data_IF_571692513597
#
_entry.id   IF_571692513597
#
_cell.length_a   1.000
_cell.length_b   1.000
_cell.length_c   1.000
_cell.angle_alpha   90.00
_cell.angle_beta   90.00
_cell.angle_gamma   90.00
#
_symmetry.space_group_name_H-M   'P 1'
#
loop_
_entity.id
_entity.type
_entity.pdbx_description
1 polymer ?
#
# COMPACT_ATOMS: atom_id res chain seq x y z
N UNK A 1 -17.16 1.76 6.89
CA UNK A 1 -16.80 0.61 6.24
C UNK A 1 -18.18 -0.66 6.28
N UNK A 2 -18.26 -1.00 4.58
CA UNK A 2 -19.78 -1.48 4.42
C UNK A 2 -19.45 -2.87 4.21
N UNK A 3 -20.42 -3.76 4.98
CA UNK A 3 -20.41 -4.97 4.46
C UNK A 3 -21.37 -5.54 4.18
N UNK A 4 -21.24 -5.88 2.23
CA UNK A 4 -22.61 -6.38 1.96
C UNK A 4 -23.17 -7.76 2.00
N UNK A 5 -23.50 -8.13 3.02
CA UNK A 5 -24.22 -9.40 3.41
C UNK A 5 -25.04 -10.08 2.04
N UNK A 6 -25.43 -9.32 0.98
CA UNK A 6 -26.46 -9.92 -0.20
C UNK A 6 -25.63 -10.21 -1.01
N UNK A 7 -24.71 -10.04 -1.55
CA UNK A 7 -23.61 -10.15 -2.49
C UNK A 7 -22.93 -11.46 -2.24
N UNK A 8 -22.94 -12.28 -3.47
CA UNK A 8 -22.91 -13.96 -3.44
C UNK A 8 -21.41 -13.86 -3.48
N UNK A 9 -21.00 -12.57 -3.75
CA UNK A 9 -19.18 -12.28 -3.72
C UNK A 9 -18.67 -11.26 -2.60
N UNK A 10 -18.03 -11.71 -1.57
CA UNK A 10 -18.13 -11.13 0.03
C UNK A 10 -17.20 -9.80 -0.56
N UNK A 11 -18.03 -8.50 -1.07
CA UNK A 11 -17.52 -7.52 -1.08
C UNK A 11 -16.83 -6.73 -0.32
N UNK A 12 -15.62 -6.67 -0.20
CA UNK A 12 -15.07 -5.21 1.09
C UNK A 12 -14.62 -4.35 0.46
N UNK A 13 -15.67 -2.90 0.80
CA UNK A 13 -15.13 -1.93 0.00
C UNK A 13 -14.49 -1.07 1.20
N UNK A 14 -13.76 -0.38 1.42
CA UNK A 14 -12.88 0.90 1.87
C UNK A 14 -13.11 2.33 0.99
N UNK A 15 -13.48 3.26 1.61
CA UNK A 15 -13.22 4.70 1.46
C UNK A 15 -11.27 4.99 1.24
N UNK A 16 -11.13 6.02 0.67
CA UNK A 16 -10.29 6.57 0.38
C UNK A 16 -10.04 7.15 1.70
N UNK A 17 -10.91 8.05 2.17
CA UNK A 17 -11.21 8.62 3.78
C UNK A 17 -10.64 7.44 4.72
N UNK A 18 -11.03 6.12 4.82
CA UNK A 18 -11.29 4.92 6.08
C UNK A 18 -9.06 4.77 5.59
N UNK A 19 -8.98 4.54 4.83
CA UNK A 19 -7.25 4.56 4.60
C UNK A 19 -6.61 5.78 4.84
N UNK A 20 -7.11 6.80 4.70
CA UNK A 20 -6.57 8.03 5.01
C UNK A 20 -6.61 8.33 6.94
N UNK A 21 -7.56 7.71 7.15
CA UNK A 21 -7.70 7.66 8.79
C UNK A 21 -6.74 6.87 9.41
N UNK A 22 -6.42 5.92 8.51
CA UNK A 22 -6.12 4.72 9.37
C UNK A 22 -4.57 4.85 9.46
N UNK A 23 -3.42 5.33 8.23
CA UNK A 23 -2.50 5.63 7.98
C UNK A 23 -2.46 6.95 9.20
N UNK A 24 -3.40 8.21 9.21
CA UNK A 24 -2.60 9.32 10.27
C UNK A 24 -2.83 8.26 12.02
N UNK A 25 -3.60 7.52 12.02
CA UNK A 25 -3.60 6.97 13.06
C UNK A 25 -2.30 5.79 13.80
N UNK A 26 -1.82 5.65 12.18
CA UNK A 26 -0.40 5.30 12.80
C UNK A 26 0.63 6.11 12.96
N UNK A 27 0.76 7.27 11.92
CA UNK A 27 1.36 7.96 12.40
C UNK A 27 1.47 9.31 14.21
N UNK A 28 -0.03 8.92 14.36
CA UNK A 28 -0.47 9.34 15.68
C UNK A 28 0.42 8.27 16.61
N UNK A 29 0.18 7.04 16.73
CA UNK A 29 0.47 6.36 17.63
C UNK A 29 2.03 5.86 17.55
N UNK A 30 2.85 6.25 16.49
CA UNK A 30 4.31 6.06 16.30
C UNK A 30 4.94 7.33 16.55
N UNK A 31 4.58 8.71 16.41
CA UNK A 31 5.00 9.76 16.52
C UNK A 31 4.72 10.19 18.35
N UNK A 32 3.53 8.93 19.04
CA UNK A 32 4.55 9.38 20.89
C UNK A 32 5.42 8.45 21.24
N UNK A 33 5.91 8.71 22.43
CA UNK A 33 7.56 8.47 22.71
C UNK A 33 7.32 7.08 23.21
N UNK A 34 6.39 6.24 22.54
CA UNK A 34 6.58 4.58 23.00
C UNK A 34 7.45 4.31 22.04
N UNK A 35 8.74 4.38 22.08
CA UNK A 35 9.99 4.22 21.28
C UNK A 35 9.74 2.88 20.22
N UNK A 36 9.50 3.41 19.07
CA UNK A 36 9.64 2.86 18.37
C UNK A 36 8.89 0.99 17.51
N UNK A 37 7.66 1.05 18.72
CA UNK A 37 7.40 -0.70 18.85
C UNK A 37 6.27 -0.50 19.87
N UNK A 38 5.25 0.04 19.53
CA UNK A 38 4.05 0.06 19.86
C UNK A 38 3.27 -1.17 19.16
N UNK A 39 3.00 -2.18 19.67
CA UNK A 39 1.85 -3.16 19.08
C UNK A 39 1.09 -2.66 18.21
N UNK A 40 -0.06 -1.64 18.71
CA UNK A 40 -0.64 -1.00 18.33
C UNK A 40 -0.72 -0.44 16.57
N UNK A 41 0.94 0.19 16.40
CA UNK A 41 1.32 0.35 14.77
C UNK A 41 1.26 -0.40 14.66
N UNK A 42 2.09 -1.53 15.08
CA UNK A 42 2.37 -3.25 13.64
C UNK A 42 0.65 -3.63 13.55
N UNK A 43 -0.48 -3.53 14.64
CA UNK A 43 -1.68 -3.90 13.89
C UNK A 43 -2.44 -2.96 13.22
N UNK A 44 -2.51 -1.82 13.24
CA UNK A 44 -2.52 -0.80 12.14
C UNK A 44 -1.84 -1.39 11.02
N UNK A 45 -1.11 -1.21 10.94
CA UNK A 45 0.13 -1.66 9.73
C UNK A 45 -0.37 -2.89 8.96
N UNK A 46 -0.84 -3.55 9.85
CA UNK A 46 -1.65 -5.44 8.95
C UNK A 46 -2.98 -4.70 8.43
N UNK A 47 -3.38 -4.15 9.31
CA UNK A 47 -4.95 -3.87 8.48
C UNK A 47 -5.05 -3.02 7.51
N UNK A 48 -3.78 -1.97 6.90
CA UNK A 48 -3.44 -0.90 5.92
C UNK A 48 -3.33 -2.11 4.71
N UNK A 49 -2.45 -2.94 5.37
CA UNK A 49 -1.51 -3.83 4.08
C UNK A 49 -2.64 -4.89 3.81
N UNK A 50 -3.80 -5.70 4.41
CA UNK A 50 -4.78 -6.18 4.27
C UNK A 50 -5.63 -5.32 3.27
N UNK A 51 -6.07 -4.13 3.59
CA UNK A 51 -7.14 -3.69 3.47
C UNK A 51 -6.82 -2.91 1.35
N UNK A 52 -5.28 -2.61 1.69
CA UNK A 52 -4.77 -2.16 0.18
C UNK A 52 -4.47 -3.60 -0.63
N UNK A 53 -4.11 -4.63 0.04
CA UNK A 53 -4.44 -5.70 -0.93
C UNK A 53 -5.55 -6.35 -1.57
N UNK A 54 -6.75 -5.69 -0.97
CA UNK A 54 -8.22 -6.18 -1.39
C UNK A 54 -8.90 -6.15 -2.72
N UNK A 55 -8.46 -4.84 -3.26
CA UNK A 55 -8.79 -4.14 -4.41
C UNK A 55 -7.48 -3.63 -5.21
N UNK A 56 -6.91 -3.62 -6.32
CA UNK A 56 -5.41 -3.31 -7.30
C UNK A 56 -6.09 -1.50 -7.18
N UNK A 57 -7.48 -1.28 -7.85
CA UNK A 57 -7.93 0.06 -8.58
C UNK A 57 -7.78 0.63 -7.38
N UNK A 58 -8.28 0.60 -6.05
CA UNK A 58 -8.63 1.07 -4.59
C UNK A 58 -7.28 1.89 -4.27
N UNK A 59 -6.28 1.18 -4.81
CA UNK A 59 -5.07 0.69 -3.91
C UNK A 59 -4.05 1.35 -4.61
N UNK A 60 -4.45 1.24 -6.13
CA UNK A 60 -3.70 2.67 -6.99
C UNK A 60 -4.13 4.07 -6.97
N UNK A 61 -5.69 4.25 -6.40
CA UNK A 61 -6.33 5.55 -6.45
C UNK A 61 -5.42 6.24 -5.17
N UNK A 62 -5.58 5.34 -4.03
CA UNK A 62 -5.36 6.10 -2.75
C UNK A 62 -3.63 6.26 -2.55
N UNK A 63 -2.82 5.34 -3.47
CA UNK A 63 -0.97 5.98 -3.65
C UNK A 63 -0.90 6.93 -4.23
N UNK A 64 -2.03 6.93 -5.26
CA UNK A 64 -1.72 8.45 -6.00
C UNK A 64 -2.23 9.39 -5.14
N UNK A 65 -3.19 8.74 -4.00
CA UNK A 65 -3.31 10.48 -4.05
C UNK A 65 -3.14 11.28 -2.86
N UNK A 66 -1.72 10.38 -2.18
CA UNK A 66 -0.62 11.03 -1.18
C UNK A 66 0.06 11.67 -1.50
N UNK A 67 -0.15 12.55 -0.90
CA UNK A 67 0.34 14.44 -0.52
C UNK A 67 1.57 14.87 0.16
N UNK A 68 2.46 13.65 1.10
CA UNK A 68 3.80 14.02 1.49
C UNK A 68 4.67 12.83 1.73
N UNK A 69 5.94 12.64 1.91
CA UNK A 69 6.69 11.73 2.35
C UNK A 69 6.24 10.72 3.52
N UNK A 70 5.62 11.27 4.57
CA UNK A 70 5.36 11.03 5.99
C UNK A 70 4.46 9.93 5.70
N UNK A 71 3.52 10.19 5.18
CA UNK A 71 2.03 9.28 4.35
C UNK A 71 3.06 8.12 3.60
N UNK A 72 3.75 8.68 2.44
CA UNK A 72 4.08 7.80 1.84
C UNK A 72 4.54 6.61 2.57
N UNK A 73 5.62 6.83 3.42
CA UNK A 73 6.42 6.09 4.30
C UNK A 73 5.59 4.81 5.29
N UNK A 74 4.48 5.40 5.14
CA UNK A 74 3.60 4.35 6.62
C UNK A 74 3.27 3.69 5.22
N UNK A 75 2.69 3.48 4.17
CA UNK A 75 2.14 2.86 2.94
C UNK A 75 3.34 1.84 2.15
N UNK A 76 4.77 2.70 1.92
CA UNK A 76 5.70 1.58 1.98
C UNK A 76 5.84 0.55 2.41
N UNK A 77 5.92 0.40 3.87
CA UNK A 77 6.30 -0.57 4.67
C UNK A 77 5.28 -2.27 4.14
N UNK A 78 4.18 -1.87 3.30
CA UNK A 78 2.64 -2.56 2.94
C UNK A 78 3.70 -2.89 1.35
N UNK A 79 4.36 -2.24 0.94
CA UNK A 79 4.31 -2.35 -0.76
C UNK A 79 4.66 -3.70 -1.18
N UNK A 80 5.47 -4.31 -0.22
CA UNK A 80 6.48 -5.75 -0.86
C UNK A 80 4.90 -6.87 -1.07
N UNK A 81 3.87 -6.50 0.34
CA UNK A 81 2.90 -7.51 -0.01
C UNK A 81 2.27 -7.43 -1.06
N UNK A 82 2.14 -6.02 -1.57
CA UNK A 82 0.77 -5.45 -2.13
C UNK A 82 1.31 -5.53 -3.51
N UNK A 83 2.88 -5.81 -3.57
CA UNK A 83 3.72 -5.76 -5.50
C UNK A 83 4.04 -7.34 -5.57
N UNK A 84 3.82 -8.02 -4.47
CA UNK A 84 3.69 -9.41 -4.90
C UNK A 84 1.85 -10.11 -4.93
N UNK A 85 1.32 -9.30 -4.84
CA UNK A 85 -0.27 -9.82 -5.05
C UNK A 85 -1.12 -9.16 -6.26
N UNK A 86 -0.20 -7.98 -6.42
CA UNK A 86 -0.41 -7.59 -7.79
C UNK A 86 0.63 -6.76 -8.91
N UNK A 87 0.65 -8.02 -9.87
CA UNK A 87 1.83 -7.86 -10.81
C UNK A 87 0.97 -7.14 -12.29
N UNK A 88 -0.07 -6.56 -12.37
CA UNK A 88 -0.58 -6.27 -13.28
C UNK A 88 0.62 -4.69 -13.30
N UNK A 89 0.91 -4.58 -15.50
CA UNK A 89 1.86 -3.66 -16.10
C UNK A 89 0.78 -2.39 -15.42
N UNK A 90 -0.49 -2.11 -15.60
CA UNK A 90 -1.00 -1.10 -14.85
C UNK A 90 -0.84 -0.72 -13.48
N UNK A 91 -0.63 -1.51 -12.63
CA UNK A 91 -0.50 -1.62 -11.54
C UNK A 91 0.96 -0.68 -10.88
N UNK A 92 2.22 -1.43 -11.88
CA UNK A 92 3.58 -1.01 -11.81
C UNK A 92 3.94 0.03 -12.29
N UNK A 93 2.95 0.70 -13.25
CA UNK A 93 3.30 1.77 -13.99
C UNK A 93 2.81 2.88 -13.25
N UNK A 94 1.88 2.39 -12.39
CA UNK A 94 1.32 4.09 -11.31
C UNK A 94 1.87 3.97 -9.93
N UNK A 95 2.60 2.63 -9.65
CA UNK A 95 2.81 2.82 -8.46
C UNK A 95 4.55 3.60 -8.55
N UNK A 96 4.89 3.34 -9.70
CA UNK A 96 6.26 3.67 -10.06
C UNK A 96 6.18 4.87 -10.46
N UNK A 97 5.45 5.62 -11.25
CA UNK A 97 5.05 7.05 -11.73
C UNK A 97 4.95 7.74 -10.19
N UNK A 98 4.00 7.28 -9.43
CA UNK A 98 3.67 7.69 -8.03
C UNK A 98 5.25 8.16 -6.77
N UNK A 99 5.72 7.16 -6.83
CA UNK A 99 6.70 6.84 -5.96
C UNK A 99 7.73 8.36 -6.69
N UNK A 100 8.13 7.97 -8.05
CA UNK A 100 9.39 9.30 -8.10
C UNK A 100 8.64 10.97 -7.58
N UNK A 101 7.22 10.75 -7.55
CA UNK A 101 6.94 12.22 -6.11
C UNK A 101 7.91 12.19 -4.73
N UNK A 102 7.62 11.22 -4.64
CA UNK A 102 8.89 10.97 -2.97
C UNK A 102 10.46 10.90 -3.40
N UNK A 103 10.85 11.31 -3.74
CA UNK A 103 12.35 10.96 -4.07
C UNK A 103 12.97 11.31 -2.80
N UNK A 104 12.63 12.43 -1.49
CA UNK A 104 13.05 12.40 -0.44
C UNK A 104 12.58 12.14 0.57
N UNK A 105 11.81 10.74 0.46
CA UNK A 105 11.67 9.73 1.25
C UNK A 105 12.77 8.96 1.39
N UNK A 106 12.54 8.71 2.87
CA UNK A 106 13.55 7.29 3.32
C UNK A 106 13.87 6.38 2.70
N UNK A 107 12.00 6.13 2.24
CA UNK A 107 11.55 4.44 2.56
C UNK A 107 11.53 4.43 0.25
N UNK A 108 11.95 5.73 -0.11
CA UNK A 108 12.29 6.01 -1.62
C UNK A 108 13.03 4.42 -2.51
N UNK A 109 13.91 3.93 -2.08
CA UNK A 109 15.08 2.95 -2.49
C UNK A 109 14.57 1.92 -2.57
N UNK A 110 13.68 1.45 -1.12
CA UNK A 110 13.33 0.10 -0.69
C UNK A 110 11.76 0.26 -1.63
N UNK A 111 10.89 0.90 -1.90
CA UNK A 111 10.06 0.54 -3.16
C UNK A 111 10.24 0.80 -4.60
N UNK A 112 11.47 1.56 -5.02
CA UNK A 112 12.24 1.08 -6.40
C UNK A 112 12.42 -0.66 -6.25
N UNK A 113 13.16 -1.33 -4.95
CA UNK A 113 13.36 -2.24 -5.58
C UNK A 113 12.48 -3.14 -5.23
N UNK A 114 11.14 -3.38 -4.42
CA UNK A 114 9.80 -3.99 -4.72
C UNK A 114 9.25 -3.60 -6.22
N UNK A 115 9.59 -2.61 -6.37
CA UNK A 115 8.50 -2.10 -8.02
C UNK A 115 9.32 -3.04 -8.98
N UNK A 116 11.03 -3.29 -8.86
CA UNK A 116 11.69 -3.76 -9.93
C UNK A 116 11.53 -5.16 -9.73
N UNK A 117 11.41 -6.11 -8.30
CA UNK A 117 11.06 -7.31 -8.37
C UNK A 117 9.38 -7.90 -8.80
N UNK A 118 8.88 -6.80 -8.71
CA UNK A 118 7.15 -7.31 -9.26
C UNK A 118 7.66 -7.23 -10.78
N UNK A 119 8.45 -5.86 -11.19
CA UNK A 119 8.40 -6.07 -12.93
C UNK A 119 9.25 -7.47 -13.44
N UNK A 120 9.96 -8.12 -12.78
CA UNK A 120 10.77 -9.41 -13.04
C UNK A 120 9.63 -10.41 -13.10
N UNK A 121 8.91 -10.14 -11.64
CA UNK A 121 7.72 -11.36 -12.13
C UNK A 121 7.25 -11.35 -12.76
N UNK A 122 6.32 -10.20 -13.61
CA UNK A 122 5.52 -10.27 -14.17
C UNK A 122 5.87 -10.95 -15.51
N UNK A 123 7.50 -9.88 -16.01
CA UNK A 123 8.21 -10.97 -17.46
C UNK A 123 8.34 -11.86 -17.14
N UNK A 124 8.98 -12.90 -16.05
CA UNK A 124 9.28 -14.34 -16.04
C UNK A 124 7.60 -15.07 -16.62
N UNK A 125 6.86 -14.62 -16.03
CA UNK A 125 5.00 -15.07 -16.16
C UNK A 125 4.91 -15.12 -17.71
N UNK A 126 5.54 -13.78 -18.35
CA UNK A 126 4.89 -13.89 -19.63
C UNK A 126 5.61 -14.68 -20.22
N UNK A 127 6.64 -15.31 -20.15
CA UNK A 127 7.89 -16.26 -21.14
C UNK A 127 7.11 -17.80 -20.85
N UNK A 128 6.82 -17.67 -19.61
CA UNK A 128 5.58 -19.19 -19.38
C UNK A 128 4.05 -19.01 -19.98
N UNK A 129 3.96 -18.32 -20.61
CA UNK A 129 2.36 -18.24 -21.44
C UNK A 129 2.77 -18.60 -22.90
#
# INVERSE_FOLDING_TARGET
>A
MKFNTNSPYCSFDFTERELSFLVYKIIEVESKEYGSFDPAGGILRNILEVLLSLNETKAIEFIESLDNDVKFEIVSNSFGAISGKFQSKNFIEKIEYTTKKFISSIYFQRMLDNINEAKNALDDSEILT
#
